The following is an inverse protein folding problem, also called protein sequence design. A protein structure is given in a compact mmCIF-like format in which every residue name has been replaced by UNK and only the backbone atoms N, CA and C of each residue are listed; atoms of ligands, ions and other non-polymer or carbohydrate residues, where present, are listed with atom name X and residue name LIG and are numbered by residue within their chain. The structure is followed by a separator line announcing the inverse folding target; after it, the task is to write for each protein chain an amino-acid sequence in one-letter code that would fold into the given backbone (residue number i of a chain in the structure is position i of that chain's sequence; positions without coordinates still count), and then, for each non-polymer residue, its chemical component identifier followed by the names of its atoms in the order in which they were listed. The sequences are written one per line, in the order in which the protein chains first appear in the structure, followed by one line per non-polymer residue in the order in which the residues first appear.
data_IF_335409718409
#
_entry.id   IF_335409718409
#
_cell.length_a   1.000
_cell.length_b   1.000
_cell.length_c   1.000
_cell.angle_alpha   90.00
_cell.angle_beta   90.00
_cell.angle_gamma   90.00
#
_symmetry.space_group_name_H-M   'P 1'
#
loop_
_entity.id
_entity.type
_entity.pdbx_description
1 polymer ?
#
# COMPACT_ATOMS: atom_id res chain seq x y z
N UNK A 1 14.19 11.41 12.09
CA UNK A 1 12.79 11.61 11.69
C UNK A 1 11.67 10.60 11.77
N UNK A 2 10.84 10.04 12.06
CA UNK A 2 10.02 9.16 12.47
C UNK A 2 9.93 8.45 11.03
N UNK A 3 9.17 6.82 11.20
CA UNK A 3 9.75 6.08 9.41
C UNK A 3 7.90 6.15 9.06
N UNK A 4 8.05 6.88 7.94
CA UNK A 4 7.01 7.39 7.19
C UNK A 4 6.02 5.96 6.81
N UNK A 5 4.19 6.21 6.76
CA UNK A 5 3.24 5.06 6.41
C UNK A 5 3.41 5.30 4.63
N UNK A 6 3.91 4.46 4.09
CA UNK A 6 3.80 4.47 2.68
C UNK A 6 2.89 3.45 2.26
N UNK A 7 1.87 3.95 1.25
CA UNK A 7 0.90 2.88 0.22
C UNK A 7 1.02 2.79 -0.94
N UNK A 8 1.00 2.11 -1.51
CA UNK A 8 1.56 1.54 -2.36
C UNK A 8 0.40 0.84 -3.26
N UNK A 9 -0.52 1.02 -4.50
CA UNK A 9 -1.22 0.60 -5.45
C UNK A 9 -0.34 -0.56 -5.88
N UNK A 10 -1.36 -2.02 -6.32
CA UNK A 10 -0.67 -2.34 -7.56
C UNK A 10 0.70 -3.28 -6.56
N UNK A 11 1.09 -3.05 -5.55
CA UNK A 11 1.72 -3.71 -4.67
C UNK A 11 2.32 -4.71 -4.75
N UNK A 12 1.74 -6.20 -5.35
CA UNK A 12 1.91 -7.33 -5.43
C UNK A 12 2.66 -7.22 -7.13
N UNK A 13 2.74 -6.70 -8.02
CA UNK A 13 3.21 -6.60 -9.41
C UNK A 13 5.24 -6.18 -9.21
N UNK A 14 5.58 -6.71 -10.65
CA UNK A 14 7.11 -6.18 -10.00
C UNK A 14 7.72 -4.40 -9.92
N UNK A 15 6.70 -3.62 -10.48
CA UNK A 15 7.05 -2.50 -10.07
C UNK A 15 7.05 -2.03 -8.15
N UNK A 16 5.29 -2.61 -8.04
CA UNK A 16 5.07 -2.81 -6.77
C UNK A 16 5.94 -3.08 -5.99
N UNK A 17 6.17 -4.78 -5.92
CA UNK A 17 6.96 -5.30 -4.75
C UNK A 17 8.61 -4.62 -5.29
N UNK A 18 9.09 -4.33 -5.53
CA UNK A 18 10.46 -3.38 -5.73
C UNK A 18 9.98 -2.48 -5.20
N UNK A 19 9.09 -1.44 -5.24
CA UNK A 19 8.54 -0.32 -4.34
C UNK A 19 8.61 -0.73 -2.86
N UNK A 20 7.91 -1.84 -2.37
CA UNK A 20 7.63 -2.01 -1.45
C UNK A 20 8.88 -2.68 -0.63
N UNK A 21 9.83 -3.24 -0.95
CA UNK A 21 11.59 -3.93 -0.56
C UNK A 21 11.72 -2.42 -0.20
N UNK A 22 12.01 -1.10 -1.19
CA UNK A 22 13.00 -0.50 -1.04
C UNK A 22 12.46 0.34 -0.08
N UNK A 23 10.75 0.76 -0.06
CA UNK A 23 10.79 1.80 1.09
C UNK A 23 10.84 1.10 2.66
N UNK A 24 10.88 -0.04 2.44
CA UNK A 24 11.24 -0.80 3.30
C UNK A 24 12.93 -1.26 3.92
N UNK A 25 13.63 -0.96 3.00
CA UNK A 25 14.90 -0.98 3.08
C UNK A 25 15.51 0.15 3.49
N UNK A 26 14.04 1.70 3.36
CA UNK A 26 14.62 2.61 4.11
C UNK A 26 14.11 3.38 5.51
N UNK A 27 13.54 2.23 6.34
CA UNK A 27 12.87 2.12 7.10
C UNK A 27 11.48 2.99 7.38
N UNK A 28 10.70 2.85 5.97
CA UNK A 28 10.11 3.54 5.95
C UNK A 28 8.84 2.16 6.39
N UNK A 29 7.29 2.38 6.49
CA UNK A 29 6.54 1.34 6.64
C UNK A 29 5.35 0.80 5.45
N UNK A 30 5.98 0.23 4.22
CA UNK A 30 5.04 0.27 3.20
C UNK A 30 3.76 -0.54 3.49
N UNK A 31 2.95 -0.59 2.72
CA UNK A 31 1.48 -0.75 2.93
C UNK A 31 1.04 -1.16 1.75
N UNK A 32 1.32 -2.06 1.11
CA UNK A 32 0.35 -2.97 -0.26
C UNK A 32 -0.78 -2.85 -0.34
N UNK A 33 -1.45 -2.58 -1.17
CA UNK A 33 -2.69 -3.05 -1.70
C UNK A 33 -3.03 -3.23 -3.13
N UNK A 34 -3.58 -4.83 -3.51
CA UNK A 34 -3.60 -5.05 -4.34
C UNK A 34 -4.89 -6.32 -4.78
N UNK A 35 -5.26 -6.61 -5.64
CA UNK A 35 -5.90 -7.59 -5.88
C UNK A 35 -5.59 -9.28 -5.30
N UNK A 36 -4.29 -9.68 -5.49
CA UNK A 36 -3.07 -10.60 -5.31
C UNK A 36 -2.97 -10.52 -3.79
N UNK A 37 -2.94 -11.17 -3.15
CA UNK A 37 -2.25 -11.04 -1.42
C UNK A 37 -0.74 -11.28 -1.45
N UNK A 38 0.19 -11.17 -1.05
CA UNK A 38 1.63 -11.27 -0.92
C UNK A 38 2.07 -10.66 0.08
N UNK A 39 3.27 -10.96 0.72
CA UNK A 39 3.82 -10.52 2.10
C UNK A 39 3.74 -9.13 2.32
N UNK A 40 2.92 -8.56 2.89
CA UNK A 40 3.04 -6.71 3.32
C UNK A 40 2.03 -6.19 2.71
N UNK A 41 1.31 -7.10 1.78
CA UNK A 41 0.36 -6.61 0.76
C UNK A 41 -1.22 -7.08 0.90
N UNK A 42 -2.25 -6.46 1.13
CA UNK A 42 -3.48 -6.72 1.28
C UNK A 42 -4.08 -6.99 0.05
N UNK A 43 -4.10 -8.43 -0.15
CA UNK A 43 -4.89 -8.90 -0.91
C UNK A 43 -6.77 -8.64 -1.65
N UNK A 44 -7.47 -8.68 -2.70
CA UNK A 44 -8.56 -8.56 -2.81
C UNK A 44 -8.99 -7.15 -3.01
N UNK A 45 -8.11 -6.22 -3.09
CA UNK A 45 -8.05 -4.39 -2.94
C UNK A 45 -8.21 -4.66 -4.42
N UNK A 46 -9.66 -4.11 -4.92
CA UNK A 46 -9.73 -3.21 -6.32
C UNK A 46 -9.94 -1.82 -5.91
N UNK A 47 -8.95 -0.98 -6.90
CA UNK A 47 -8.20 -0.06 -6.91
C UNK A 47 -10.19 0.73 -7.51
N UNK A 48 -10.62 0.32 -8.40
CA UNK A 48 -11.54 0.50 -9.28
C UNK A 48 -12.89 1.02 -8.22
N UNK A 49 -12.71 -0.26 -7.35
CA UNK A 49 -14.03 0.14 -6.18
C UNK A 49 -13.73 1.48 -5.14
N UNK A 50 -14.40 2.51 -5.12
CA UNK A 50 -14.76 3.21 -4.33
C UNK A 50 -14.66 3.13 -2.74
N UNK A 51 -15.42 1.96 -2.67
CA UNK A 51 -15.57 1.77 -1.34
C UNK A 51 -15.13 0.94 -0.46
N UNK A 52 -14.32 0.12 -1.15
CA UNK A 52 -13.18 -0.40 -1.16
C UNK A 52 -11.99 0.45 -0.76
N UNK A 53 -11.95 1.61 -1.44
CA UNK A 53 -10.75 2.49 -1.08
C UNK A 53 -11.04 3.43 -0.20
N UNK A 54 -12.05 3.77 0.06
CA UNK A 54 -12.68 4.32 1.65
C UNK A 54 -12.51 3.16 2.97
N UNK A 55 -12.51 2.07 3.01
CA UNK A 55 -12.15 0.98 3.47
C UNK A 55 -10.87 0.91 4.17
N UNK A 56 -9.63 0.69 3.11
CA UNK A 56 -8.51 0.87 2.67
C UNK A 56 -7.63 2.09 3.87
N UNK A 57 -8.36 3.06 3.02
CA UNK A 57 -7.69 4.16 3.73
C UNK A 57 -8.34 4.23 5.35
N UNK A 58 -9.70 4.01 5.69
CA UNK A 58 -9.83 4.02 7.53
C UNK A 58 -9.18 3.35 7.77
N UNK A 59 -8.93 1.91 7.41
CA UNK A 59 -7.70 0.48 8.22
C UNK A 59 -6.56 1.62 8.33
N UNK A 60 -5.74 2.25 7.45
CA UNK A 60 -4.63 2.57 7.40
C UNK A 60 -4.25 3.25 8.70
N UNK A 61 -4.99 4.46 8.30
CA UNK A 61 -5.52 5.49 9.62
C UNK A 61 -5.96 4.80 11.13
N UNK A 62 -6.53 3.55 11.15
CA UNK A 62 -6.42 3.19 12.28
C UNK A 62 -5.70 2.31 12.72
N UNK A 63 -5.04 1.62 12.24
CA UNK A 63 -3.99 0.52 12.29
C UNK A 63 -2.24 1.75 12.33
N UNK A 64 -1.95 2.47 11.46
CA UNK A 64 -0.67 3.43 11.80
C UNK A 64 -1.23 4.93 11.89
N UNK A 65 -2.50 5.34 12.27
CA UNK A 65 -2.65 6.79 12.40
C UNK A 65 -2.47 7.47 11.50
N UNK A 66 -1.89 7.78 10.57
CA UNK A 66 -1.88 8.16 9.24
C UNK A 66 -1.23 7.84 7.81
N UNK A 67 -1.26 8.66 6.65
CA UNK A 67 -0.56 7.68 5.56
C UNK A 67 0.03 9.17 5.33
N UNK A 68 1.54 9.05 4.63
CA UNK A 68 2.20 9.53 4.21
C UNK A 68 2.83 10.22 3.11
N UNK A 69 2.89 8.90 2.20
CA UNK A 69 3.04 8.72 0.49
C UNK A 69 2.21 7.88 -0.05
N UNK A 70 1.16 8.32 -1.29
CA UNK A 70 0.55 7.38 -1.59
C UNK A 70 0.98 7.05 -2.99
N UNK A 71 1.30 5.80 -3.21
CA UNK A 71 1.75 5.67 -5.05
C UNK A 71 0.42 4.56 -5.48
N UNK A 72 0.06 5.40 -6.36
CA UNK A 72 -0.54 5.13 -7.61
C UNK A 72 -0.12 4.34 -8.84
N UNK A 73 0.04 2.92 -8.60
CA UNK A 73 0.40 2.35 -9.35
C UNK A 73 -0.05 1.19 -10.08
N UNK A 74 -0.86 0.79 -9.66
CA UNK A 74 -2.11 -0.10 -10.11
C UNK A 74 -2.27 0.43 -11.32
N UNK A 75 -2.42 -0.54 -12.52
CA UNK A 75 -2.40 -0.33 -13.70
C UNK A 75 -2.29 -1.84 -14.39
N UNK A 76 -3.10 -1.88 -15.98
CA UNK A 76 -3.03 -2.82 -16.78
C UNK A 76 -2.23 -1.86 -18.13
#
# INVERSE_FOLDING_TARGET
MSARVVVITGAAGGIGAAMMATFAALGDTPVGLDLVAAPGVIGGFDITDPAQCVAAAQRIVDEHGRSDVLCNNAGI
#
